data_IF_638908254823
#
_entry.id   IF_638908254823
#
_cell.length_a   1.000
_cell.length_b   1.000
_cell.length_c   1.000
_cell.angle_alpha   90.00
_cell.angle_beta   90.00
_cell.angle_gamma   90.00
#
_symmetry.space_group_name_H-M   'P 1'
#
loop_
_entity.id
_entity.type
_entity.pdbx_description
1 polymer ?
#
# COMPACT_ATOMS: atom_id res chain seq x y z
N UNK A 1 62.47 -29.44 -23.02
CA UNK A 1 62.02 -31.02 -23.91
C UNK A 1 60.50 -31.06 -23.50
N UNK A 2 59.68 -31.12 -24.47
CA UNK A 2 58.35 -31.29 -24.54
C UNK A 2 57.03 -30.18 -24.27
N UNK A 3 56.95 -29.50 -24.63
CA UNK A 3 55.68 -29.02 -24.86
C UNK A 3 54.57 -29.90 -25.03
N UNK A 4 53.45 -30.45 -23.83
CA UNK A 4 52.67 -31.17 -24.30
C UNK A 4 51.01 -30.54 -24.97
N UNK A 5 50.95 -29.98 -25.89
CA UNK A 5 49.90 -29.63 -26.29
C UNK A 5 49.18 -31.19 -26.71
N UNK A 6 47.95 -31.15 -25.72
CA UNK A 6 46.79 -31.91 -25.54
C UNK A 6 45.72 -31.42 -26.08
N UNK A 7 45.64 -30.90 -27.66
CA UNK A 7 43.54 -30.35 -28.21
C UNK A 7 42.97 -31.58 -27.81
N UNK A 8 41.57 -31.11 -28.09
CA UNK A 8 40.33 -31.59 -28.71
C UNK A 8 39.70 -32.82 -27.68
N UNK A 9 38.52 -32.95 -27.65
CA UNK A 9 37.25 -31.94 -28.15
C UNK A 9 36.13 -31.80 -27.61
N UNK A 10 35.79 -30.44 -28.49
CA UNK A 10 34.49 -29.92 -27.92
C UNK A 10 33.36 -31.40 -27.43
N UNK A 11 32.69 -31.18 -26.15
CA UNK A 11 31.42 -32.20 -25.92
C UNK A 11 30.18 -30.52 -25.78
N UNK A 12 29.87 -30.33 -26.58
CA UNK A 12 28.82 -29.01 -26.73
C UNK A 12 27.47 -30.29 -26.31
N UNK A 13 27.51 -29.73 -24.80
CA UNK A 13 26.26 -31.12 -24.34
C UNK A 13 25.10 -29.88 -24.60
N UNK A 14 24.14 -30.32 -25.05
CA UNK A 14 23.11 -30.17 -25.33
C UNK A 14 22.10 -28.86 -25.30
N UNK A 15 22.10 -28.21 -26.42
CA UNK A 15 21.25 -27.03 -26.93
C UNK A 15 19.43 -27.86 -26.83
N UNK A 16 18.99 -27.14 -25.89
CA UNK A 16 17.86 -28.48 -25.16
C UNK A 16 16.53 -27.19 -24.31
N UNK A 17 17.01 -26.16 -24.23
CA UNK A 17 16.33 -25.06 -23.37
C UNK A 17 15.86 -24.14 -23.72
N UNK A 18 15.55 -23.63 -25.15
CA UNK A 18 15.47 -22.54 -25.74
C UNK A 18 14.02 -22.65 -25.69
N UNK A 19 12.84 -23.46 -26.15
CA UNK A 19 11.70 -23.27 -26.42
C UNK A 19 10.83 -23.44 -24.93
N UNK A 20 11.13 -23.84 -23.57
CA UNK A 20 10.68 -23.49 -22.56
C UNK A 20 11.04 -21.81 -21.73
N UNK A 21 11.85 -21.25 -21.90
CA UNK A 21 12.02 -19.95 -21.73
C UNK A 21 11.37 -19.00 -22.64
N UNK A 22 11.21 -18.91 -23.97
CA UNK A 22 10.68 -18.52 -24.81
C UNK A 22 9.21 -18.36 -24.61
N UNK A 23 8.30 -19.64 -24.23
CA UNK A 23 6.95 -19.55 -23.71
C UNK A 23 6.69 -18.71 -22.53
N UNK A 24 7.92 -19.38 -21.83
CA UNK A 24 7.80 -18.23 -20.28
C UNK A 24 7.34 -17.01 -20.19
N UNK A 25 7.91 -16.84 -21.17
CA UNK A 25 8.86 -15.11 -21.77
C UNK A 25 6.48 -14.42 -22.44
N UNK A 26 6.67 -15.13 -23.46
CA UNK A 26 5.53 -14.73 -24.29
C UNK A 26 4.09 -14.97 -23.15
N UNK A 27 4.13 -16.12 -21.71
CA UNK A 27 2.82 -15.98 -21.37
C UNK A 27 2.71 -14.53 -20.53
N UNK A 28 3.97 -14.34 -19.79
CA UNK A 28 4.77 -12.89 -18.91
C UNK A 28 4.15 -11.70 -19.72
N UNK A 29 4.53 -11.75 -21.01
CA UNK A 29 4.28 -10.68 -21.71
C UNK A 29 2.59 -10.46 -21.96
N UNK A 30 1.75 -11.99 -22.05
CA UNK A 30 0.18 -11.89 -22.38
C UNK A 30 -0.28 -11.63 -21.19
N UNK A 31 0.12 -11.64 -20.22
CA UNK A 31 -0.52 -11.43 -18.91
C UNK A 31 -0.25 -10.14 -18.55
N UNK A 32 0.48 -9.48 -18.55
CA UNK A 32 1.31 -7.91 -18.51
C UNK A 32 0.25 -6.76 -19.50
N UNK A 33 -0.05 -7.64 -20.54
CA UNK A 33 -1.13 -6.92 -21.68
C UNK A 33 -2.64 -7.03 -21.08
N UNK A 34 -2.97 -8.29 -20.49
CA UNK A 34 -4.17 -8.49 -19.97
C UNK A 34 -4.45 -7.68 -18.77
N UNK A 35 -3.36 -7.32 -18.06
CA UNK A 35 -3.70 -6.20 -16.96
C UNK A 35 -3.79 -4.98 -17.07
N UNK A 36 -2.75 -4.39 -18.51
CA UNK A 36 -3.33 -3.38 -18.76
C UNK A 36 -4.46 -3.21 -19.54
N UNK A 37 -5.28 -4.44 -19.90
CA UNK A 37 -6.68 -3.63 -20.48
C UNK A 37 -7.48 -3.75 -19.38
N UNK A 38 -7.46 -4.65 -18.33
CA UNK A 38 -7.93 -4.03 -17.27
C UNK A 38 -7.99 -3.12 -16.47
N UNK A 39 -6.77 -2.63 -16.24
CA UNK A 39 -7.34 -1.06 -16.31
C UNK A 39 -7.77 -0.43 -17.22
N UNK A 40 -7.66 -0.55 -18.41
CA UNK A 40 -8.14 0.45 -19.23
C UNK A 40 -9.50 0.50 -18.62
N UNK A 41 -10.18 -0.53 -18.91
CA UNK A 41 -12.00 -0.73 -18.81
C UNK A 41 -12.31 -0.22 -17.68
N UNK A 42 -11.19 -0.69 -15.96
CA UNK A 42 -11.87 0.47 -15.17
C UNK A 42 -11.60 1.76 -15.55
N UNK A 43 -10.99 2.18 -16.21
CA UNK A 43 -11.34 3.90 -16.27
C UNK A 43 -12.38 3.87 -17.55
N UNK A 44 -13.07 3.35 -18.34
CA UNK A 44 -14.48 3.70 -18.88
C UNK A 44 -15.59 3.55 -18.66
N UNK A 45 -15.60 2.74 -17.75
CA UNK A 45 -16.87 2.47 -16.21
C UNK A 45 -17.14 3.68 -15.41
N UNK A 46 -16.30 4.22 -15.57
CA UNK A 46 -16.08 5.40 -14.23
C UNK A 46 -16.84 7.28 -15.47
N UNK A 47 -16.82 6.69 -16.74
CA UNK A 47 -16.93 7.69 -17.63
C UNK A 47 -18.02 7.48 -18.28
N UNK A 48 -19.35 6.81 -17.93
CA UNK A 48 -20.87 7.56 -18.33
C UNK A 48 -21.98 7.02 -17.85
N UNK A 49 -22.08 8.00 -16.84
CA UNK A 49 -23.14 8.06 -16.61
C UNK A 49 -23.71 10.11 -15.54
N UNK A 50 -23.85 10.88 -17.20
CA UNK A 50 -24.12 12.17 -16.76
C UNK A 50 -24.82 12.64 -17.95
N UNK A 51 -26.43 12.69 -18.63
CA UNK A 51 -27.24 13.62 -18.81
C UNK A 51 -28.21 13.49 -18.19
N UNK A 52 -28.39 15.18 -17.15
CA UNK A 52 -28.16 16.37 -17.77
C UNK A 52 -29.99 17.01 -18.00
N UNK A 53 -30.47 17.86 -17.09
CA UNK A 53 -30.97 18.77 -17.84
C UNK A 53 -31.60 19.82 -16.38
N UNK A 54 -31.32 21.18 -16.17
CA UNK A 54 -31.32 22.26 -16.57
C UNK A 54 -31.00 23.23 -15.79
N UNK A 55 -30.87 24.79 -16.71
CA UNK A 55 -30.31 25.79 -16.40
C UNK A 55 -30.79 26.95 -14.98
N UNK A 56 -30.04 27.14 -14.50
CA UNK A 56 -30.28 29.04 -14.24
C UNK A 56 -28.70 29.28 -12.97
N UNK A 57 -28.87 30.57 -14.02
CA UNK A 57 -27.51 31.08 -13.19
C UNK A 57 -27.69 31.86 -12.10
N UNK A 58 -27.33 31.62 -11.04
CA UNK A 58 -27.29 32.88 -9.70
C UNK A 58 -25.71 32.71 -9.38
N UNK A 59 -24.78 34.12 -9.40
CA UNK A 59 -24.06 34.42 -8.69
C UNK A 59 -24.08 34.49 -6.80
N UNK A 60 -23.40 33.39 -6.72
CA UNK A 60 -23.08 33.08 -4.83
C UNK A 60 -21.28 32.28 -4.84
N UNK A 61 -20.69 32.79 -4.10
CA UNK A 61 -19.57 32.52 -4.22
C UNK A 61 -19.00 31.44 -4.37
N UNK A 62 -18.70 30.70 -5.43
CA UNK A 62 -18.22 28.64 -5.31
C UNK A 62 -17.31 28.33 -4.60
N UNK A 63 -18.21 27.71 -3.40
CA UNK A 63 -17.57 26.74 -2.38
C UNK A 63 -16.99 25.57 -3.63
N UNK A 64 -15.94 24.98 -3.58
CA UNK A 64 -15.06 24.34 -3.91
C UNK A 64 -15.99 23.19 -3.42
N UNK A 65 -16.19 22.42 -4.40
CA UNK A 65 -16.90 20.79 -3.65
C UNK A 65 -16.26 20.20 -2.74
N UNK A 66 -16.65 20.67 -1.49
CA UNK A 66 -15.82 19.66 -0.34
C UNK A 66 -15.60 18.09 -0.26
N UNK A 67 -14.38 17.73 -1.54
CA UNK A 67 -14.57 16.31 -1.75
C UNK A 67 -15.03 15.47 -0.71
N UNK A 68 -15.97 14.92 -0.39
CA UNK A 68 -16.62 14.02 0.51
C UNK A 68 -15.90 12.90 1.03
N UNK A 69 -15.22 12.87 1.51
CA UNK A 69 -13.23 11.65 2.01
C UNK A 69 -14.47 10.56 2.48
N UNK A 70 -14.27 9.44 1.94
CA UNK A 70 -15.29 7.83 2.57
C UNK A 70 -14.18 7.92 4.06
N UNK A 71 -14.78 7.61 4.76
CA UNK A 71 -13.74 6.84 6.08
C UNK A 71 -13.85 5.65 5.71
N UNK A 72 -12.51 5.08 6.14
CA UNK A 72 -12.52 3.43 5.71
C UNK A 72 -13.29 2.87 7.05
N UNK A 73 -12.90 3.41 8.25
CA UNK A 73 -14.18 2.65 9.32
C UNK A 73 -14.29 4.07 10.45
N UNK A 74 -14.87 3.53 11.39
CA UNK A 74 -15.74 4.20 12.45
C UNK A 74 -15.36 3.36 13.70
N UNK A 75 -14.60 4.22 14.86
CA UNK A 75 -14.51 3.74 16.19
C UNK A 75 -13.21 3.29 15.95
N UNK A 76 -12.82 2.63 17.20
CA UNK A 76 -11.45 2.11 16.82
C UNK A 76 -10.91 0.86 17.00
N UNK A 77 -9.52 0.44 16.12
CA UNK A 77 -9.14 -0.30 15.58
C UNK A 77 -8.21 -0.31 16.13
N UNK A 78 -7.31 -1.87 16.71
CA UNK A 78 -5.85 -1.67 17.50
C UNK A 78 -5.16 -2.62 15.96
N UNK A 79 -3.42 -2.55 16.10
CA UNK A 79 -2.91 -3.00 15.25
C UNK A 79 -1.51 -2.99 16.02
N UNK A 80 -0.36 -3.55 15.31
CA UNK A 80 0.87 -3.60 16.00
C UNK A 80 1.61 -3.66 14.55
N UNK A 81 2.79 -3.07 14.22
CA UNK A 81 3.68 -3.59 13.32
C UNK A 81 4.89 -4.02 13.47
N UNK A 82 5.29 -4.22 14.79
CA UNK A 82 6.79 -4.76 15.62
C UNK A 82 6.39 -5.95 16.07
N UNK A 83 4.93 -6.81 15.79
CA UNK A 83 4.77 -8.08 16.43
C UNK A 83 5.06 -8.00 18.57
N UNK A 84 4.67 -8.84 18.87
CA UNK A 84 4.61 -9.18 20.34
C UNK A 84 3.77 -8.95 20.84
N UNK A 85 3.83 -8.77 22.43
CA UNK A 85 2.72 -8.86 23.43
C UNK A 85 2.99 -7.32 24.38
N UNK A 86 3.87 -6.73 24.31
CA UNK A 86 4.45 -5.54 25.16
C UNK A 86 3.89 -4.16 24.44
N UNK A 87 4.02 -4.24 23.17
CA UNK A 87 3.39 -2.87 22.78
C UNK A 87 2.20 -2.95 21.68
N UNK A 88 1.59 -1.90 21.58
CA UNK A 88 0.51 -1.81 20.93
C UNK A 88 -0.15 -0.46 20.39
N UNK A 89 -0.87 -0.46 18.98
CA UNK A 89 -1.37 0.91 19.21
C UNK A 89 -2.74 1.05 18.73
N UNK A 90 -3.42 1.73 18.87
CA UNK A 90 -5.07 2.08 18.17
C UNK A 90 -5.17 3.13 17.51
N UNK A 91 -5.37 3.12 16.33
CA UNK A 91 -6.38 4.08 15.38
C UNK A 91 -7.73 4.28 15.97
N UNK A 92 -8.23 5.28 15.80
CA UNK A 92 -9.71 5.73 16.18
C UNK A 92 -10.20 6.91 15.13
N UNK A 93 -11.24 6.84 14.08
CA UNK A 93 -11.80 7.35 13.33
C UNK A 93 -13.39 7.88 13.78
N UNK A 94 -13.67 9.23 14.04
CA UNK A 94 -14.88 9.44 14.82
C UNK A 94 -15.48 10.03 13.15
N UNK A 95 -16.94 9.94 13.63
CA UNK A 95 -18.08 10.39 12.28
C UNK A 95 -17.55 11.79 11.91
N UNK A 96 -17.32 12.34 12.73
CA UNK A 96 -16.59 13.55 11.96
C UNK A 96 -15.44 13.73 11.54
N UNK A 97 -15.10 12.90 11.23
CA UNK A 97 -13.44 11.88 10.19
C UNK A 97 -11.97 12.68 11.18
N UNK A 98 -12.50 12.73 12.56
CA UNK A 98 -11.19 12.86 13.77
C UNK A 98 -10.24 12.11 13.55
N UNK A 99 -9.24 11.89 13.49
CA UNK A 99 -8.80 10.67 13.78
C UNK A 99 -7.68 10.93 14.81
N UNK A 100 -7.39 9.39 15.70
CA UNK A 100 -6.81 10.06 17.00
C UNK A 100 -5.80 8.43 17.27
N UNK A 101 -4.30 8.56 17.68
CA UNK A 101 -3.65 7.52 16.94
C UNK A 101 -3.23 7.14 18.16
N UNK A 102 -3.11 6.36 19.26
CA UNK A 102 -2.17 5.82 20.71
C UNK A 102 -1.51 4.83 20.65
N UNK A 103 -0.17 4.79 21.21
CA UNK A 103 1.22 3.93 21.36
C UNK A 103 0.54 3.63 23.04
N UNK A 104 0.95 2.29 22.93
CA UNK A 104 0.70 1.57 24.46
C UNK A 104 1.33 0.54 24.66
N UNK A 105 2.22 1.54 25.77
CA UNK A 105 3.31 0.37 26.45
C UNK A 105 3.10 -1.14 26.91
N UNK A 106 4.04 -1.57 27.76
CA UNK A 106 3.42 -3.27 28.29
C UNK A 106 2.94 -2.38 29.32
N UNK A 107 1.79 -3.38 30.24
CA UNK A 107 0.76 -3.20 30.92
C UNK A 107 1.63 -2.97 32.08
N UNK A 108 2.80 -3.88 32.46
CA UNK A 108 4.00 -3.88 33.51
C UNK A 108 4.18 -2.25 34.24
N UNK A 109 4.51 -1.45 32.56
CA UNK A 109 5.03 0.13 32.82
C UNK A 109 3.77 0.85 33.13
N UNK A 110 2.70 0.24 33.75
CA UNK A 110 1.53 1.73 34.39
C UNK A 110 1.43 2.48 33.34
N UNK A 111 1.90 2.84 32.06
CA UNK A 111 1.80 4.13 31.28
C UNK A 111 0.51 4.12 30.67
N UNK A 112 -0.40 5.57 31.09
CA UNK A 112 -1.10 5.50 30.24
C UNK A 112 -1.03 5.69 28.54
N UNK A 113 -2.54 5.32 27.72
CA UNK A 113 -1.11 5.53 26.11
C UNK A 113 -1.15 6.69 25.77
N UNK A 114 0.13 7.15 24.92
CA UNK A 114 0.41 8.17 25.00
C UNK A 114 -0.41 8.60 23.50
N UNK A 115 -1.18 9.48 23.36
CA UNK A 115 -1.82 9.93 21.72
C UNK A 115 -0.17 10.55 20.88
N UNK A 116 -0.01 9.78 20.02
CA UNK A 116 0.68 10.29 18.70
C UNK A 116 0.18 11.11 17.84
N UNK A 117 -0.75 11.07 17.61
CA UNK A 117 -1.77 12.10 16.32
C UNK A 117 -3.29 12.37 16.91
N UNK A 118 -3.41 13.70 16.58
CA UNK A 118 -4.79 13.91 16.68
C UNK A 118 -5.20 15.04 15.71
N UNK A 119 -5.83 14.65 14.17
CA UNK A 119 -6.04 15.20 13.24
C UNK A 119 -7.51 14.70 12.36
N UNK A 120 -7.72 15.53 11.48
CA UNK A 120 -8.41 14.92 10.54
C UNK A 120 -7.97 14.18 9.57
N UNK A 121 -9.07 12.94 9.04
CA UNK A 121 -8.41 11.63 7.81
C UNK A 121 -8.16 12.24 7.00
N UNK A 122 -7.36 11.72 6.36
CA UNK A 122 -6.68 11.77 4.94
C UNK A 122 -6.24 10.58 4.49
N UNK A 123 -6.09 10.45 2.55
CA UNK A 123 -5.68 9.03 2.83
C UNK A 123 -4.37 8.59 3.16
N UNK A 124 -3.68 9.36 3.26
CA UNK A 124 -2.39 9.67 3.91
C UNK A 124 -2.09 10.77 5.08
N UNK A 125 -1.83 9.74 6.47
CA UNK A 125 -1.79 10.48 7.76
C UNK A 125 -0.29 10.86 8.09
N UNK A 126 0.08 11.45 8.30
CA UNK A 126 1.23 12.41 8.61
C UNK A 126 1.48 11.86 10.16
N UNK A 127 1.91 11.17 11.04
CA UNK A 127 2.36 11.52 12.18
C UNK A 127 2.88 12.21 12.67
N UNK A 128 4.18 12.03 12.07
CA UNK A 128 5.64 12.94 12.18
C UNK A 128 6.31 12.65 10.85
N UNK A 129 7.84 13.30 11.21
CA UNK A 129 8.48 13.28 10.21
C UNK A 129 8.88 12.36 9.39
N UNK A 130 8.70 11.33 10.05
CA UNK A 130 9.32 9.89 10.03
C UNK A 130 8.00 8.62 9.70
N UNK A 131 7.16 8.96 10.38
CA UNK A 131 5.89 7.85 10.82
C UNK A 131 4.62 9.06 9.68
N UNK A 132 4.64 7.79 8.54
CA UNK A 132 3.52 8.16 7.79
C UNK A 132 2.73 7.26 7.28
N UNK A 133 1.14 6.98 7.87
CA UNK A 133 0.44 6.04 7.94
C UNK A 133 -0.33 5.88 6.80
N UNK A 134 -1.05 5.09 6.24
CA UNK A 134 -1.76 4.89 4.76
C UNK A 134 -3.18 3.42 5.41
N UNK A 135 -4.12 3.42 4.96
CA UNK A 135 -5.14 2.79 5.50
C UNK A 135 -5.63 2.09 4.09
N UNK A 136 -5.80 1.02 3.88
CA UNK A 136 -6.39 0.36 2.55
C UNK A 136 -7.29 -0.76 3.42
N UNK A 137 -8.36 -1.07 3.28
CA UNK A 137 -9.36 -1.79 3.58
C UNK A 137 -9.22 -1.97 5.02
N UNK A 138 -9.01 -3.07 6.03
CA UNK A 138 -9.07 -3.60 6.68
C UNK A 138 -7.79 -3.75 7.53
N UNK A 139 -6.74 -2.55 6.74
CA UNK A 139 -5.19 -2.83 7.16
C UNK A 139 -4.26 -1.22 6.83
N UNK A 140 -3.82 -1.38 7.88
CA UNK A 140 -2.39 -0.39 8.76
C UNK A 140 -0.91 -0.60 7.43
N UNK A 141 -0.58 0.77 7.11
CA UNK A 141 0.61 0.72 6.51
C UNK A 141 1.32 2.19 6.87
N UNK A 142 2.86 1.46 7.11
CA UNK A 142 3.66 2.46 7.31
C UNK A 142 4.03 2.62 5.87
N UNK A 143 4.04 3.92 5.64
CA UNK A 143 4.86 4.12 4.14
C UNK A 143 6.03 5.36 4.51
N UNK A 144 6.87 5.38 2.95
CA UNK A 144 7.76 6.70 3.33
C UNK A 144 7.07 7.93 2.77
N UNK A 145 7.37 9.13 2.61
CA UNK A 145 7.19 10.09 2.15
C UNK A 145 6.98 10.04 0.27
N UNK A 146 7.21 9.09 -0.21
CA UNK A 146 6.82 8.99 -2.07
C UNK A 146 5.04 8.36 -1.66
N UNK A 147 4.87 7.38 -0.19
CA UNK A 147 3.85 6.38 -0.88
C UNK A 147 4.12 4.88 -0.66
N UNK A 148 4.99 4.46 -0.47
CA UNK A 148 5.88 3.58 -0.87
C UNK A 148 5.98 2.83 0.70
N UNK A 149 5.29 1.41 1.06
CA UNK A 149 5.73 0.87 1.93
C UNK A 149 6.72 0.26 2.84
N UNK A 150 6.95 0.64 3.81
CA UNK A 150 8.27 0.86 4.47
C UNK A 150 8.75 -0.86 4.79
N UNK A 151 9.94 -1.18 5.18
CA UNK A 151 10.41 -2.48 5.52
C UNK A 151 11.01 -2.26 6.70
N UNK A 152 11.13 -3.80 7.50
CA UNK A 152 12.02 -3.48 8.59
C UNK A 152 10.81 -3.63 10.10
N UNK A 153 9.79 -3.95 10.00
CA UNK A 153 8.92 -3.43 11.28
C UNK A 153 9.15 -5.01 11.93
N UNK A 154 8.85 -6.40 11.31
CA UNK A 154 8.57 -7.72 12.05
C UNK A 154 9.71 -8.79 11.52
N UNK A 155 10.75 -7.63 11.40
CA UNK A 155 12.99 -8.10 10.49
C UNK A 155 12.91 -7.96 9.21
N UNK A 156 14.26 -8.22 8.88
CA UNK A 156 14.53 -7.28 7.60
C UNK A 156 13.74 -7.86 6.45
N UNK A 157 13.62 -6.70 5.81
CA UNK A 157 12.88 -6.72 4.11
C UNK A 157 11.51 -7.49 4.46
N UNK A 158 10.78 -7.19 5.76
CA UNK A 158 9.19 -7.47 5.68
C UNK A 158 8.57 -6.13 5.92
N UNK A 159 7.57 -5.57 5.11
CA UNK A 159 7.07 -5.08 4.97
C UNK A 159 5.77 -4.38 6.55
N UNK A 160 6.01 -3.57 6.19
CA UNK A 160 5.13 -2.81 7.71
C UNK A 160 3.52 -2.73 6.99
N UNK A 161 2.88 -3.56 7.34
CA UNK A 161 1.34 -3.72 7.31
C UNK A 161 0.87 -4.40 8.45
N UNK A 162 -0.03 -4.06 8.99
CA UNK A 162 -0.76 -4.58 9.81
C UNK A 162 -2.59 -4.43 9.88
N UNK A 163 -3.20 -5.68 10.22
CA UNK A 163 -4.17 -5.89 10.34
C UNK A 163 -4.88 -4.96 11.27
N UNK A 164 -6.14 -4.46 11.46
CA UNK A 164 -6.99 -3.66 11.97
C UNK A 164 -7.79 -4.11 12.57
N UNK A 165 -7.92 -4.71 13.98
CA UNK A 165 -8.54 -5.46 14.73
C UNK A 165 -9.87 -4.65 15.44
#
# INVERSE_FOLDING_TARGET
MKILLFILPLLFLSCGQNETKQKELELKERELALKEKELSLKYKDTVTSKSFSGDTVSLNPKVAPEEKIELPFLGTKYFNFMGGSGTGQSITITKDGTVILKSYGAPEAGTDPSINYKGKYAKIIKVNKDEIYKIEGNKIYMVNAKGVVEKGCEGEGIPCISGLN
#
